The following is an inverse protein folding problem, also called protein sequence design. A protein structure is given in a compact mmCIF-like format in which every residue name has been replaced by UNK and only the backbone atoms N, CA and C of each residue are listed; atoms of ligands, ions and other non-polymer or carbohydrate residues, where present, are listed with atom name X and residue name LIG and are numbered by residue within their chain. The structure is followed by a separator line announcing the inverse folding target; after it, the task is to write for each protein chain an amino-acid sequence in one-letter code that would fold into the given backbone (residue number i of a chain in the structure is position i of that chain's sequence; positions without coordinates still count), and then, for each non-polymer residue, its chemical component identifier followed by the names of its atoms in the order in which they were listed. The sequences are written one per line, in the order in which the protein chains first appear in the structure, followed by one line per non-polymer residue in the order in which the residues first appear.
data_IF_964178845060
#
_entry.id   IF_964178845060
#
_cell.length_a   1.000
_cell.length_b   1.000
_cell.length_c   1.000
_cell.angle_alpha   90.00
_cell.angle_beta   90.00
_cell.angle_gamma   90.00
#
_symmetry.space_group_name_H-M   'P 1'
#
loop_
_entity.id
_entity.type
_entity.pdbx_description
1 polymer ?
#
# COMPACT_ATOMS: atom_id res chain seq x y z
N UNK A 1 12.57 3.00 -41.47
CA UNK A 1 12.78 3.31 -39.72
C UNK A 1 11.48 1.50 -39.58
N UNK A 2 10.50 1.75 -40.85
CA UNK A 2 10.13 0.70 -40.53
C UNK A 2 11.02 -1.03 -40.72
N UNK A 3 11.77 -0.87 -40.77
CA UNK A 3 12.44 -2.47 -41.51
C UNK A 3 13.16 -2.78 -39.84
N UNK A 4 13.79 -1.22 -39.43
CA UNK A 4 14.91 -1.62 -38.49
C UNK A 4 13.86 -1.39 -36.99
N UNK A 5 12.22 -1.58 -36.91
CA UNK A 5 11.39 -1.47 -36.04
C UNK A 5 10.89 -2.84 -36.07
N UNK A 6 10.84 -3.36 -37.27
CA UNK A 6 9.97 -5.02 -37.39
C UNK A 6 11.30 -5.89 -36.99
N UNK A 7 12.71 -5.61 -37.24
CA UNK A 7 13.83 -6.25 -36.57
C UNK A 7 14.33 -6.51 -34.93
N UNK A 8 14.14 -5.01 -34.57
CA UNK A 8 13.93 -4.69 -33.17
C UNK A 8 12.72 -5.63 -32.43
N UNK A 9 11.41 -5.59 -32.82
CA UNK A 9 10.18 -6.58 -32.47
C UNK A 9 10.76 -7.93 -32.88
N UNK A 10 11.41 -8.58 -33.45
CA UNK A 10 11.52 -9.99 -33.92
C UNK A 10 12.63 -10.19 -32.88
N UNK A 11 13.80 -9.40 -32.59
CA UNK A 11 14.61 -9.96 -31.53
C UNK A 11 14.03 -9.91 -30.46
N UNK A 12 12.97 -9.08 -29.71
CA UNK A 12 12.67 -8.77 -28.79
C UNK A 12 11.79 -10.38 -28.18
N UNK A 13 11.08 -10.74 -29.46
CA UNK A 13 10.44 -11.87 -29.60
C UNK A 13 11.41 -13.28 -28.96
N UNK A 14 12.54 -13.05 -30.07
CA UNK A 14 13.36 -14.43 -29.65
C UNK A 14 14.34 -14.21 -28.43
N UNK A 15 14.28 -13.38 -27.23
CA UNK A 15 14.79 -13.21 -26.05
C UNK A 15 13.48 -13.94 -24.90
N UNK A 16 12.05 -14.16 -25.76
CA UNK A 16 11.28 -14.01 -24.50
C UNK A 16 10.87 -15.49 -24.75
N UNK A 17 11.78 -16.85 -25.78
CA UNK A 17 11.44 -18.21 -25.48
C UNK A 17 12.74 -19.08 -24.76
N UNK A 18 13.33 -18.60 -23.92
CA UNK A 18 14.37 -18.82 -22.73
C UNK A 18 12.84 -20.48 -22.27
N UNK A 19 12.45 -21.77 -22.77
CA UNK A 19 12.09 -22.55 -22.04
C UNK A 19 12.76 -22.78 -20.62
N UNK A 20 11.70 -23.04 -19.76
CA UNK A 20 11.53 -23.32 -18.41
C UNK A 20 12.04 -24.40 -18.32
N UNK A 21 13.26 -25.32 -18.73
CA UNK A 21 13.64 -26.83 -18.62
C UNK A 21 12.90 -27.39 -17.09
N UNK A 22 12.01 -28.18 -17.36
CA UNK A 22 11.72 -29.15 -15.93
C UNK A 22 12.90 -29.76 -15.52
N UNK A 23 12.99 -29.14 -14.15
CA UNK A 23 13.90 -29.97 -13.60
C UNK A 23 13.69 -30.98 -12.41
N UNK A 24 11.97 -31.90 -12.85
CA UNK A 24 11.87 -32.47 -11.50
C UNK A 24 12.13 -31.94 -10.23
N UNK A 25 12.57 -31.11 -9.56
CA UNK A 25 13.13 -30.21 -8.19
C UNK A 25 11.40 -30.55 -7.89
N UNK A 26 11.70 -30.86 -6.47
CA UNK A 26 10.70 -30.67 -5.45
C UNK A 26 10.77 -30.27 -3.94
N UNK A 27 9.85 -29.00 -4.01
CA UNK A 27 9.77 -28.94 -2.45
C UNK A 27 8.58 -29.44 -1.62
N UNK A 28 8.52 -29.60 -0.48
CA UNK A 28 7.30 -30.19 0.18
C UNK A 28 7.52 -30.19 1.68
N UNK A 29 6.29 -29.52 2.24
CA UNK A 29 6.89 -29.88 3.80
C UNK A 29 4.83 -28.74 4.75
N UNK A 30 5.24 -28.50 5.65
CA UNK A 30 4.44 -28.39 6.71
C UNK A 30 4.22 -27.21 7.30
N UNK A 31 3.33 -25.99 7.32
CA UNK A 31 3.55 -25.25 8.58
C UNK A 31 2.66 -24.98 9.44
N UNK A 32 3.37 -24.87 10.81
CA UNK A 32 2.84 -25.23 11.92
C UNK A 32 3.12 -23.99 13.09
N UNK A 33 1.55 -23.92 13.58
CA UNK A 33 2.04 -23.18 15.13
C UNK A 33 3.03 -23.41 16.15
N UNK A 34 4.20 -22.46 16.48
CA UNK A 34 4.62 -23.03 17.38
C UNK A 34 4.39 -23.39 19.06
N UNK A 35 2.80 -22.30 19.16
CA UNK A 35 2.42 -22.61 20.32
C UNK A 35 1.08 -23.34 20.54
N UNK A 36 0.82 -23.54 19.58
CA UNK A 36 -0.98 -24.68 19.21
C UNK A 36 -0.15 -26.08 19.00
N UNK A 37 1.00 -26.50 18.38
CA UNK A 37 1.06 -27.37 17.69
C UNK A 37 0.32 -27.83 16.12
N UNK A 38 -0.92 -26.99 15.86
CA UNK A 38 -1.43 -26.91 15.18
C UNK A 38 -0.89 -26.83 13.78
N UNK A 39 -1.31 -27.55 12.57
CA UNK A 39 -0.75 -27.18 11.33
C UNK A 39 -1.91 -25.69 10.77
N UNK A 40 -1.06 -25.13 9.76
CA UNK A 40 -1.74 -23.29 9.77
C UNK A 40 -1.98 -23.56 8.15
N UNK A 41 -3.27 -23.98 7.98
CA UNK A 41 -3.55 -24.04 6.24
C UNK A 41 -3.38 -21.99 5.93
N UNK A 42 -3.25 -21.76 4.31
CA UNK A 42 -3.72 -20.81 3.44
C UNK A 42 -2.26 -19.92 3.91
N UNK A 43 -1.26 -20.64 4.38
CA UNK A 43 -0.41 -19.85 4.56
C UNK A 43 0.56 -19.70 3.07
N UNK A 44 0.96 -18.68 3.01
CA UNK A 44 1.82 -18.06 1.65
C UNK A 44 3.24 -18.64 1.71
N UNK A 45 3.49 -19.64 0.86
CA UNK A 45 5.59 -19.79 0.95
C UNK A 45 5.88 -19.40 -0.55
N UNK A 46 6.72 -18.84 -0.58
CA UNK A 46 7.27 -18.77 -1.88
C UNK A 46 8.82 -18.75 -1.75
N UNK A 47 9.30 -18.17 -2.96
CA UNK A 47 10.88 -18.15 -3.03
C UNK A 47 11.32 -16.89 -3.12
N UNK A 48 11.79 -15.96 -2.32
CA UNK A 48 12.15 -14.70 -2.50
C UNK A 48 13.05 -14.08 -3.60
N UNK A 49 12.36 -12.80 -4.10
CA UNK A 49 12.81 -12.49 -5.30
C UNK A 49 12.34 -13.13 -6.85
N UNK A 50 11.23 -13.81 -6.51
CA UNK A 50 10.82 -14.36 -7.71
C UNK A 50 9.39 -14.46 -7.73
N UNK A 51 8.59 -14.55 -8.43
CA UNK A 51 7.02 -15.11 -8.45
C UNK A 51 6.57 -16.68 -8.20
N UNK A 52 7.32 -17.78 -7.94
CA UNK A 52 7.43 -19.02 -7.76
C UNK A 52 6.66 -19.06 -6.35
N UNK A 53 5.39 -19.36 -6.03
CA UNK A 53 5.35 -19.79 -4.52
C UNK A 53 3.79 -20.67 -4.72
N UNK A 54 3.60 -20.99 -3.15
CA UNK A 54 1.96 -21.51 -3.28
C UNK A 54 1.39 -21.14 -1.85
N UNK A 55 0.29 -21.64 -1.60
CA UNK A 55 -0.26 -21.89 -0.16
C UNK A 55 -0.48 -22.86 0.29
N UNK A 56 -0.40 -23.08 1.43
CA UNK A 56 -0.75 -24.29 2.24
C UNK A 56 -2.01 -24.63 2.15
N UNK A 57 -2.29 -25.86 1.83
CA UNK A 57 -3.89 -26.38 1.79
C UNK A 57 -4.48 -26.34 2.90
N UNK A 58 -5.53 -27.10 3.38
CA UNK A 58 -6.64 -26.95 4.50
C UNK A 58 -5.96 -27.96 5.68
N UNK A 59 -5.09 -28.88 5.64
CA UNK A 59 -3.96 -29.74 6.42
C UNK A 59 -2.85 -29.12 6.85
N UNK A 60 -2.23 -27.72 6.48
CA UNK A 60 -1.15 -27.18 6.54
C UNK A 60 -0.19 -27.28 5.77
N UNK A 61 -0.16 -28.05 4.56
CA UNK A 61 1.00 -29.16 3.70
C UNK A 61 1.14 -28.18 2.92
N UNK A 62 2.13 -27.96 1.89
CA UNK A 62 2.52 -27.27 0.53
C UNK A 62 3.42 -28.34 -0.59
N UNK A 63 3.48 -27.90 -1.56
CA UNK A 63 4.42 -28.56 -2.49
C UNK A 63 4.48 -27.87 -3.81
N UNK A 64 5.80 -26.94 -4.24
CA UNK A 64 6.27 -26.64 -4.84
C UNK A 64 7.26 -27.36 -6.15
N UNK A 65 6.54 -27.21 -6.90
CA UNK A 65 7.14 -28.33 -8.54
C UNK A 65 7.76 -27.46 -9.31
N UNK A 66 8.85 -27.87 -9.73
CA UNK A 66 9.92 -27.80 -11.38
C UNK A 66 10.28 -26.60 -10.78
N UNK A 67 11.28 -26.04 -9.73
CA UNK A 67 12.11 -25.40 -8.98
C UNK A 67 12.83 -25.32 -10.11
N UNK A 68 13.40 -23.87 -9.90
CA UNK A 68 15.40 -23.61 -10.64
C UNK A 68 16.37 -24.12 -10.35
N UNK A 69 17.05 -24.16 -10.64
CA UNK A 69 18.54 -25.13 -10.03
C UNK A 69 19.09 -24.33 -9.30
N UNK A 70 19.51 -24.04 -8.24
CA UNK A 70 20.70 -22.48 -7.68
C UNK A 70 20.34 -22.47 -5.89
N UNK A 71 20.61 -21.61 -5.81
CA UNK A 71 20.28 -21.32 -4.27
C UNK A 71 19.42 -20.53 -4.24
N UNK A 72 18.68 -20.60 -3.41
CA UNK A 72 17.31 -19.88 -3.26
C UNK A 72 16.78 -19.54 -1.50
N UNK A 73 16.09 -18.59 -1.20
CA UNK A 73 15.68 -18.39 0.17
C UNK A 73 14.39 -18.80 0.03
N UNK A 74 13.67 -19.62 0.51
CA UNK A 74 12.51 -19.77 0.73
C UNK A 74 11.92 -19.40 1.72
N UNK A 75 10.99 -18.64 1.43
CA UNK A 75 9.93 -17.17 2.33
C UNK A 75 8.44 -18.19 3.02
N UNK A 76 8.47 -17.77 4.36
CA UNK A 76 6.75 -17.77 4.14
C UNK A 76 6.66 -16.97 5.55
N UNK A 77 5.29 -16.18 4.96
CA UNK A 77 4.79 -15.42 5.64
C UNK A 77 3.23 -15.22 5.91
N UNK A 78 3.03 -15.30 6.75
CA UNK A 78 1.26 -15.27 7.62
C UNK A 78 0.70 -14.21 8.28
N UNK A 79 -0.53 -13.58 8.06
CA UNK A 79 -1.11 -12.30 8.72
C UNK A 79 -1.30 -12.37 10.55
N UNK A 80 -0.68 -12.31 11.18
CA UNK A 80 -0.02 -12.43 12.76
C UNK A 80 0.89 -13.23 12.74
N UNK A 81 1.77 -13.52 12.12
CA UNK A 81 3.23 -15.11 12.55
C UNK A 81 4.12 -13.90 11.85
N UNK A 82 5.37 -14.26 12.32
CA UNK A 82 6.54 -13.86 11.97
C UNK A 82 7.24 -14.23 10.69
N UNK A 83 7.70 -13.62 9.76
CA UNK A 83 8.20 -13.91 8.67
C UNK A 83 9.25 -15.06 8.93
N UNK A 84 9.42 -16.02 8.31
CA UNK A 84 10.62 -16.80 8.39
C UNK A 84 11.00 -17.28 6.98
N UNK A 85 12.35 -17.11 6.92
CA UNK A 85 13.10 -17.60 5.68
C UNK A 85 14.09 -18.63 5.91
N UNK A 86 14.65 -19.28 4.67
CA UNK A 86 15.21 -20.54 5.33
C UNK A 86 16.04 -20.50 3.50
N UNK A 87 17.25 -20.76 3.79
CA UNK A 87 18.18 -21.00 2.72
C UNK A 87 18.16 -22.26 2.21
N UNK A 88 17.58 -22.45 1.03
CA UNK A 88 18.01 -24.02 0.45
C UNK A 88 18.34 -23.95 -1.19
N UNK A 89 19.41 -25.30 -1.30
CA UNK A 89 20.01 -25.23 -2.82
C UNK A 89 19.17 -26.35 -3.31
N UNK A 90 18.62 -26.15 -4.43
CA UNK A 90 17.81 -26.98 -5.37
C UNK A 90 18.92 -27.54 -6.33
N UNK A 91 18.91 -28.58 -6.56
CA UNK A 91 19.80 -29.54 -7.76
C UNK A 91 18.85 -30.25 -8.73
N UNK A 92 19.30 -30.80 -9.50
CA UNK A 92 17.79 -31.72 -10.76
C UNK A 92 17.35 -33.00 -9.72
N UNK A 93 16.18 -32.95 -10.00
CA UNK A 93 15.63 -34.06 -9.09
C UNK A 93 15.36 -34.44 -8.05
N UNK A 94 15.76 -33.30 -7.06
CA UNK A 94 16.17 -32.81 -5.56
C UNK A 94 14.22 -33.14 -5.30
N UNK A 95 13.90 -33.75 -4.39
CA UNK A 95 12.99 -34.27 -3.71
C UNK A 95 13.44 -33.79 -1.88
N UNK A 96 12.60 -32.29 -1.54
CA UNK A 96 13.31 -31.66 -0.50
C UNK A 96 12.16 -31.28 0.42
N UNK A 97 12.24 -32.33 1.63
CA UNK A 97 11.06 -31.81 2.76
C UNK A 97 11.65 -30.26 3.68
N UNK A 98 10.94 -29.05 3.79
CA UNK A 98 10.94 -28.15 4.47
C UNK A 98 10.24 -27.78 5.53
N UNK A 99 10.31 -28.21 6.80
CA UNK A 99 9.10 -27.82 7.56
C UNK A 99 9.14 -26.12 8.64
N UNK A 100 8.13 -25.38 8.63
CA UNK A 100 8.30 -24.19 9.31
C UNK A 100 7.38 -23.99 10.57
N UNK A 101 8.34 -23.74 11.67
CA UNK A 101 7.25 -23.50 12.73
C UNK A 101 7.15 -21.99 12.95
N UNK A 102 5.94 -21.75 12.78
CA UNK A 102 5.89 -19.96 12.63
C UNK A 102 5.18 -19.90 14.42
N UNK A 103 5.77 -18.86 14.80
CA UNK A 103 5.53 -17.99 15.85
C UNK A 103 4.92 -16.45 15.79
N UNK A 104 3.79 -16.67 16.49
CA UNK A 104 2.90 -15.50 16.89
C UNK A 104 3.38 -14.04 16.68
N UNK A 105 3.24 -12.94 15.62
CA UNK A 105 4.08 -11.67 15.60
C UNK A 105 3.01 -11.01 16.58
N UNK A 106 3.09 -11.26 17.88
CA UNK A 106 2.46 -9.72 18.60
C UNK A 106 2.63 -8.51 18.64
N UNK A 107 3.56 -8.32 17.83
CA UNK A 107 3.87 -6.97 17.70
C UNK A 107 3.32 -6.49 16.53
N UNK A 108 3.12 -7.08 15.55
CA UNK A 108 2.21 -6.02 13.80
C UNK A 108 0.98 -5.60 14.81
N UNK A 109 0.03 -6.26 15.65
CA UNK A 109 -0.94 -5.88 16.26
C UNK A 109 -0.95 -4.67 17.13
N UNK A 110 0.56 -4.36 17.06
CA UNK A 110 0.53 -2.55 18.12
C UNK A 110 1.60 -1.97 17.07
N UNK A 111 0.73 -1.91 16.18
CA UNK A 111 1.23 -0.93 14.97
C UNK A 111 1.97 0.62 15.26
N UNK A 112 2.73 0.69 15.32
CA UNK A 112 3.66 2.42 15.27
C UNK A 112 2.41 3.23 14.75
N UNK A 113 2.30 4.70 15.98
CA UNK A 113 1.37 5.62 15.52
C UNK A 113 2.12 6.81 15.84
N UNK A 114 1.80 7.70 15.16
CA UNK A 114 2.86 9.01 15.35
C UNK A 114 1.72 10.10 16.10
N UNK A 115 0.87 10.31 15.52
CA UNK A 115 -0.49 11.40 16.02
C UNK A 115 -0.58 11.39 17.02
N UNK A 116 -0.55 10.73 18.20
CA UNK A 116 -0.59 10.51 19.36
C UNK A 116 0.25 11.64 20.13
N UNK A 117 2.07 11.63 19.96
CA UNK A 117 2.55 12.07 20.61
C UNK A 117 3.68 13.07 19.75
N UNK A 118 3.18 13.23 18.71
CA UNK A 118 4.44 13.29 17.24
C UNK A 118 5.47 12.58 17.28
N UNK A 119 5.49 11.19 17.78
CA UNK A 119 7.10 10.63 18.47
C UNK A 119 6.09 9.31 17.79
N UNK A 120 6.73 7.99 17.73
CA UNK A 120 7.06 7.37 17.19
C UNK A 120 6.45 6.63 18.69
N UNK A 121 5.58 5.89 18.62
CA UNK A 121 4.84 4.94 19.92
C UNK A 121 4.05 3.86 19.67
N UNK A 122 3.99 2.79 20.29
CA UNK A 122 3.66 1.70 19.64
C UNK A 122 1.31 2.11 20.34
N UNK A 123 0.72 1.26 19.34
CA UNK A 123 -0.54 1.92 19.56
C UNK A 123 -1.09 1.83 21.13
N UNK A 124 -0.83 0.66 21.46
CA UNK A 124 -1.29 0.16 22.66
C UNK A 124 -0.67 1.46 23.81
N UNK A 125 0.47 1.94 24.40
CA UNK A 125 0.98 3.16 25.05
C UNK A 125 0.58 4.67 24.39
N UNK A 126 -0.12 4.54 23.43
CA UNK A 126 -0.68 5.63 22.92
C UNK A 126 -1.47 6.23 23.64
N UNK A 127 -1.48 7.83 24.26
CA UNK A 127 -2.65 8.22 24.97
C UNK A 127 -3.92 8.68 24.74
N UNK A 128 -3.90 8.76 23.29
CA UNK A 128 -5.46 8.78 22.93
C UNK A 128 -5.42 7.67 21.59
N UNK A 129 -6.82 7.48 21.47
CA UNK A 129 -7.12 6.11 20.77
C UNK A 129 -6.84 7.11 19.06
N UNK A 130 -5.99 6.27 18.98
CA UNK A 130 -5.62 6.01 17.64
C UNK A 130 -5.82 4.84 16.11
N UNK A 131 -6.73 5.24 15.46
CA UNK A 131 -6.94 4.50 14.34
C UNK A 131 -5.92 4.14 13.06
N UNK A 132 -5.81 3.33 12.68
CA UNK A 132 -4.54 3.15 11.23
C UNK A 132 -5.57 2.57 10.44
N UNK A 133 -5.44 3.05 9.47
CA UNK A 133 -5.90 2.56 7.68
C UNK A 133 -4.46 2.28 7.15
N UNK A 134 -4.49 0.97 6.74
CA UNK A 134 -3.20 0.48 6.10
C UNK A 134 -3.71 0.37 4.45
N UNK A 135 -2.46 0.10 3.96
CA UNK A 135 -2.76 0.20 2.49
C UNK A 135 -3.20 -1.07 1.97
N UNK A 136 -3.37 -2.04 3.05
CA UNK A 136 -4.01 -3.24 2.57
C UNK A 136 -5.88 -3.04 2.55
N UNK A 137 -6.17 -2.15 3.34
CA UNK A 137 -7.71 -1.45 3.00
C UNK A 137 -7.54 -0.68 1.91
N UNK A 138 -6.82 -0.06 1.54
CA UNK A 138 -7.04 0.64 0.41
C UNK A 138 -7.29 0.04 -0.98
N UNK A 139 -5.90 -1.14 -0.92
CA UNK A 139 -5.88 -1.77 -1.90
C UNK A 139 -7.51 -3.00 -2.20
N UNK A 140 -8.20 -3.46 -1.08
CA UNK A 140 -8.91 -4.27 -0.95
C UNK A 140 -10.22 -2.68 -1.68
N UNK A 141 -10.17 -1.92 -1.58
CA UNK A 141 -11.16 -0.70 -1.70
C UNK A 141 -10.69 -0.44 -3.06
N UNK A 142 -10.10 -1.18 -3.34
CA UNK A 142 -9.56 0.14 -4.77
C UNK A 142 -9.50 1.27 -4.43
N UNK A 143 -8.93 1.68 -3.96
CA UNK A 143 -9.02 3.27 -3.47
C UNK A 143 -7.57 4.12 -4.11
N UNK A 144 -8.12 4.68 -5.07
CA UNK A 144 -7.04 5.76 -5.54
C UNK A 144 -6.55 6.63 -5.07
N UNK A 145 -7.52 7.78 -4.06
CA UNK A 145 -7.35 9.06 -3.60
C UNK A 145 -7.75 8.37 -1.96
N UNK A 146 -6.91 9.60 -1.03
CA UNK A 146 -6.95 9.57 0.50
C UNK A 146 -8.67 9.53 1.05
N UNK A 147 -9.04 9.96 0.38
CA UNK A 147 -10.51 10.37 0.55
C UNK A 147 -11.35 8.77 0.54
N UNK A 148 -11.15 8.40 -0.21
CA UNK A 148 -11.80 6.89 -0.79
C UNK A 148 -11.30 5.95 0.62
N UNK A 149 -10.49 6.03 0.89
CA UNK A 149 -10.15 4.80 2.11
C UNK A 149 -10.66 5.13 2.99
N UNK A 150 -10.95 6.74 3.63
CA UNK A 150 -11.08 7.24 4.97
C UNK A 150 -12.77 6.96 5.46
N UNK A 151 -13.19 6.47 3.72
CA UNK A 151 -14.81 6.12 4.14
C UNK A 151 -14.90 4.81 4.72
N UNK A 152 -13.62 4.03 4.98
CA UNK A 152 -13.70 2.29 5.28
C UNK A 152 -13.69 2.96 7.03
N UNK A 153 -13.58 3.99 7.20
CA UNK A 153 -12.53 4.09 9.12
C UNK A 153 -14.06 4.83 9.46
N UNK A 154 -14.51 3.50 10.76
CA UNK A 154 -15.52 3.81 11.64
C UNK A 154 -15.50 5.40 12.06
N UNK A 155 -16.83 6.36 12.56
CA UNK A 155 -16.73 7.51 12.59
C UNK A 155 -16.10 8.89 11.33
N UNK A 156 -15.86 8.16 10.78
CA UNK A 156 -15.40 9.19 9.22
C UNK A 156 -16.23 9.19 8.51
N UNK A 157 -16.56 10.36 7.61
CA UNK A 157 -17.52 10.45 6.83
C UNK A 157 -16.76 11.30 5.97
N UNK A 158 -16.46 10.88 4.89
CA UNK A 158 -16.30 11.85 3.09
C UNK A 158 -17.54 12.30 3.08
N UNK A 159 -17.70 13.32 2.43
CA UNK A 159 -18.75 13.98 2.67
C UNK A 159 -18.88 14.93 1.00
N UNK A 160 -19.35 15.10 -0.23
CA UNK A 160 -18.87 16.09 -1.30
C UNK A 160 -20.12 16.58 -1.29
N UNK A 161 -19.83 18.36 -0.26
CA UNK A 161 -20.50 19.59 -0.40
C UNK A 161 -20.79 20.56 -1.35
N UNK A 162 -20.29 19.92 -2.57
CA UNK A 162 -20.47 20.82 -3.58
C UNK A 162 -20.46 19.45 -5.07
N UNK A 163 -21.50 19.57 -5.49
CA UNK A 163 -21.54 18.48 -6.93
C UNK A 163 -20.82 18.88 -8.02
N UNK A 164 -20.68 20.37 -8.30
CA UNK A 164 -20.04 20.71 -9.55
C UNK A 164 -18.78 21.20 -9.46
N UNK A 165 -18.41 21.39 -8.16
CA UNK A 165 -16.72 21.44 -7.74
C UNK A 165 -16.31 19.74 -7.44
N UNK A 166 -16.88 19.40 -7.06
CA UNK A 166 -16.11 17.79 -6.69
C UNK A 166 -15.68 18.02 -5.28
N UNK A 167 -16.08 19.14 -4.59
CA UNK A 167 -15.23 19.55 -3.39
C UNK A 167 -15.67 17.95 -2.08
N UNK A 168 -14.74 17.63 -1.63
CA UNK A 168 -14.81 17.13 -0.64
C UNK A 168 -14.53 17.30 0.76
N UNK A 169 -15.12 16.63 2.03
CA UNK A 169 -15.29 17.13 3.18
C UNK A 169 -15.03 15.84 4.16
N UNK A 170 -14.20 15.97 4.65
CA UNK A 170 -14.03 14.76 6.02
C UNK A 170 -14.65 15.59 7.35
N UNK A 171 -15.30 14.94 8.11
CA UNK A 171 -16.09 14.92 9.14
C UNK A 171 -15.81 13.58 9.90
N UNK A 172 -15.64 14.01 11.32
CA UNK A 172 -15.53 13.60 12.34
C UNK A 172 -16.34 13.48 13.43
N UNK A 173 -16.99 11.81 14.09
CA UNK A 173 -17.88 12.43 14.63
C UNK A 173 -19.33 13.06 14.53
N UNK A 174 -19.08 13.44 13.19
CA UNK A 174 -20.59 14.43 12.63
C UNK A 174 -19.88 15.81 12.98
N UNK A 175 -18.77 16.46 13.53
CA UNK A 175 -18.29 17.34 13.18
C UNK A 175 -17.98 18.17 11.78
N UNK A 176 -18.23 19.29 12.15
CA UNK A 176 -17.66 19.94 10.23
C UNK A 176 -16.07 19.91 9.91
N UNK A 177 -15.68 20.10 8.91
CA UNK A 177 -14.49 19.58 8.38
C UNK A 177 -13.24 20.32 8.74
N UNK A 178 -13.60 21.35 9.00
CA UNK A 178 -13.01 22.70 9.51
C UNK A 178 -12.42 22.48 10.91
N UNK A 179 -13.39 21.52 11.52
CA UNK A 179 -12.58 20.94 12.81
C UNK A 179 -12.02 19.75 12.66
N UNK A 180 -11.35 19.59 11.89
CA UNK A 180 -10.67 18.18 11.68
C UNK A 180 -9.49 18.73 10.71
N UNK A 181 -8.22 18.70 11.73
CA UNK A 181 -6.52 19.16 11.60
C UNK A 181 -6.34 17.37 10.42
N UNK A 182 -6.16 18.06 9.02
CA UNK A 182 -4.97 17.12 8.51
C UNK A 182 -3.56 17.16 8.10
N UNK A 183 -3.05 16.38 8.76
CA UNK A 183 -1.69 16.61 8.30
C UNK A 183 -1.08 15.66 7.17
N UNK A 184 0.17 15.97 6.95
CA UNK A 184 1.26 14.82 6.13
C UNK A 184 2.52 15.00 6.82
N UNK A 185 2.68 13.63 7.44
CA UNK A 185 3.96 13.50 8.07
C UNK A 185 4.02 14.26 9.41
N UNK A 186 2.89 14.45 10.26
CA UNK A 186 2.93 15.60 11.31
C UNK A 186 2.82 16.78 11.15
N UNK A 187 3.04 17.71 9.88
CA UNK A 187 3.12 18.47 9.62
C UNK A 187 1.24 19.13 9.02
N UNK A 188 1.00 20.20 9.69
CA UNK A 188 -0.21 20.76 8.78
C UNK A 188 -0.03 21.17 7.56
N UNK A 189 -1.59 20.59 6.46
CA UNK A 189 -1.70 21.03 5.41
C UNK A 189 -1.77 22.60 5.26
N UNK A 190 -1.13 23.53 5.26
CA UNK A 190 -1.56 25.19 5.21
C UNK A 190 -1.59 25.73 3.66
N UNK A 191 -2.90 25.74 3.72
CA UNK A 191 -3.91 26.78 2.73
C UNK A 191 -5.62 26.93 3.26
N UNK A 192 -5.80 27.77 3.14
CA UNK A 192 -7.53 27.38 3.09
C UNK A 192 -8.32 26.49 1.47
N UNK A 193 -7.07 27.15 0.66
CA UNK A 193 -7.50 26.24 -0.82
C UNK A 193 -7.16 24.98 -0.56
N UNK A 194 -6.35 24.49 0.06
CA UNK A 194 -5.39 23.04 0.43
C UNK A 194 -7.13 22.18 1.51
N UNK A 195 -7.42 23.27 2.38
CA UNK A 195 -8.47 22.49 3.47
C UNK A 195 -9.63 22.34 2.33
N UNK A 196 -9.88 22.87 1.56
CA UNK A 196 -11.05 23.05 0.35
C UNK A 196 -10.68 21.50 -0.59
N UNK A 197 -9.83 21.95 -1.38
CA UNK A 197 -9.69 20.76 -2.49
C UNK A 197 -8.27 19.89 -1.90
N UNK A 198 -8.18 19.61 -0.60
CA UNK A 198 -6.80 19.02 -1.20
C UNK A 198 -6.36 17.47 -1.16
N UNK A 199 -7.91 16.97 0.09
CA UNK A 199 -7.81 15.33 0.02
C UNK A 199 -7.83 14.51 -1.02
N UNK A 200 -9.26 15.19 -1.84
CA UNK A 200 -8.87 14.35 -3.17
C UNK A 200 -8.23 14.14 -3.92
N UNK A 201 -7.01 14.95 -4.05
CA UNK A 201 -5.82 14.91 -4.71
C UNK A 201 -4.96 14.48 -4.03
N UNK A 202 -4.82 14.24 -2.86
CA UNK A 202 -3.86 13.30 -2.51
C UNK A 202 -4.38 11.89 -2.99
N UNK A 203 -3.35 11.45 -3.64
CA UNK A 203 -3.19 10.19 -4.39
C UNK A 203 -2.74 8.92 -3.18
N UNK A 204 -3.68 7.54 -3.21
CA UNK A 204 -3.15 6.32 -2.63
C UNK A 204 -1.77 5.93 -2.41
N UNK A 205 -1.16 5.86 -4.11
CA UNK A 205 0.09 6.06 -4.20
C UNK A 205 1.05 5.86 -3.54
N UNK A 206 1.18 7.26 -2.47
CA UNK A 206 2.28 8.08 -1.82
C UNK A 206 2.58 7.63 -0.12
N UNK A 207 0.82 6.87 0.45
CA UNK A 207 0.89 6.63 1.23
C UNK A 207 1.26 5.33 1.90
N UNK A 208 2.03 5.42 3.15
CA UNK A 208 2.67 4.02 4.07
C UNK A 208 1.15 3.82 4.56
N UNK A 209 0.34 4.39 5.51
CA UNK A 209 -0.35 4.16 6.30
C UNK A 209 -1.41 6.09 6.72
N UNK A 210 -2.85 6.32 7.47
CA UNK A 210 -3.02 6.74 7.50
C UNK A 210 -4.32 6.95 9.06
N UNK A 211 -3.14 7.72 9.70
CA UNK A 211 -4.03 7.56 11.53
C UNK A 211 -4.61 8.47 11.38
N UNK A 212 -6.05 7.85 12.38
CA UNK A 212 -6.86 9.10 12.58
C UNK A 212 -7.34 8.92 13.83
N UNK A 213 -7.02 10.21 14.93
CA UNK A 213 -7.27 10.18 15.75
C UNK A 213 -8.20 11.28 16.01
N UNK A 214 -9.46 10.26 17.22
CA UNK A 214 -10.41 11.12 17.27
C UNK A 214 -10.80 11.94 18.69
N UNK A 215 -11.30 13.03 19.01
CA UNK A 215 -11.33 14.12 19.88
C UNK A 215 -10.22 14.90 19.82
N UNK A 216 -9.92 15.98 21.46
CA UNK A 216 -8.91 17.14 20.44
C UNK A 216 -7.49 16.43 20.86
N UNK A 217 -7.64 17.23 19.69
CA UNK A 217 -5.98 17.06 19.43
C UNK A 217 -4.86 18.43 19.32
N UNK A 218 -6.18 19.52 19.39
CA UNK A 218 -5.87 21.01 19.14
C UNK A 218 -4.86 21.62 20.44
N UNK A 219 -4.06 21.38 21.16
CA UNK A 219 -2.77 21.15 22.11
C UNK A 219 -1.98 21.07 21.00
N UNK A 220 -1.74 19.70 20.31
CA UNK A 220 -0.49 19.11 19.36
C UNK A 220 -0.75 19.76 18.50
N UNK A 221 -1.56 19.69 17.68
CA UNK A 221 -1.92 20.23 16.28
C UNK A 221 -2.79 21.37 15.89
N UNK A 222 -2.95 22.26 17.16
CA UNK A 222 -3.78 23.89 16.31
C UNK A 222 -5.27 23.65 16.62
N UNK A 223 -5.91 24.87 16.54
CA UNK A 223 -7.39 24.93 17.03
C UNK A 223 -8.08 24.61 15.73
N UNK A 224 -7.79 24.07 14.44
CA UNK A 224 -8.81 23.03 14.12
C UNK A 224 -9.07 21.85 14.52
N UNK A 225 -7.96 20.94 15.22
CA UNK A 225 -8.19 19.44 15.59
C UNK A 225 -9.20 19.39 16.61
N UNK A 226 -10.17 19.73 16.51
CA UNK A 226 -10.95 19.83 17.35
C UNK A 226 -11.98 18.47 17.73
N UNK A 227 -12.53 18.01 16.32
CA UNK A 227 -13.33 16.83 15.56
C UNK A 227 -12.43 16.00 15.73
N UNK A 228 -11.05 15.58 15.17
CA UNK A 228 -10.13 14.96 15.58
C UNK A 228 -8.65 15.39 14.12
N UNK A 229 -7.77 14.56 14.23
CA UNK A 229 -6.74 14.88 13.53
C UNK A 229 -6.51 13.42 12.52
N UNK A 230 -6.56 14.02 10.87
CA UNK A 230 -6.14 13.13 10.20
C UNK A 230 -4.47 12.90 9.60
N UNK A 231 -3.76 12.25 10.22
CA UNK A 231 -2.36 12.18 9.59
C UNK A 231 -1.68 11.21 8.77
N UNK A 232 -1.55 11.58 7.43
CA UNK A 232 -1.35 11.38 6.66
C UNK A 232 0.36 11.05 6.52
N UNK A 233 0.36 9.18 6.71
CA UNK A 233 2.37 8.79 6.78
C UNK A 233 2.31 8.38 5.06
N UNK A 234 3.34 9.52 4.76
CA UNK A 234 3.96 9.05 3.12
C UNK A 234 5.16 7.90 3.57
N UNK A 235 5.11 6.69 2.24
CA UNK A 235 5.45 5.99 2.16
C UNK A 235 7.30 6.13 2.19
N UNK A 236 8.32 5.91 3.08
CA UNK A 236 9.59 6.18 2.82
C UNK A 236 11.05 4.29 1.82
N UNK A 237 11.55 5.51 1.31
CA UNK A 237 12.76 4.62 0.59
C UNK A 237 13.05 3.63 0.96
N UNK A 238 12.85 2.38 1.73
CA UNK A 238 13.82 1.47 2.06
C UNK A 238 13.87 0.40 1.28
N UNK A 239 14.08 -0.10 -0.13
CA UNK A 239 14.94 -0.39 -0.97
C UNK A 239 14.68 0.34 -2.51
N UNK A 240 15.23 -0.21 -3.69
CA UNK A 240 15.29 0.29 -4.45
C UNK A 240 13.86 -0.51 -5.14
N UNK A 241 12.77 -0.17 -5.86
CA UNK A 241 11.74 -0.27 -6.12
C UNK A 241 11.51 0.70 -7.23
N UNK A 242 10.37 -0.12 -8.42
CA UNK A 242 9.79 0.88 -9.40
C UNK A 242 8.24 0.11 -9.58
N UNK A 243 7.13 1.11 -9.64
CA UNK A 243 6.22 0.27 -10.14
C UNK A 243 5.23 1.41 -10.70
N UNK A 244 4.63 1.12 -11.89
CA UNK A 244 3.52 1.73 -12.68
C UNK A 244 2.45 0.44 -12.05
N UNK A 245 1.04 1.16 -12.01
CA UNK A 245 -0.23 1.03 -12.23
C UNK A 245 -1.04 1.47 -12.79
N UNK A 246 -2.36 1.19 -13.34
CA UNK A 246 -3.02 1.92 -13.94
C UNK A 246 -4.39 1.17 -13.73
N UNK A 247 -5.58 2.19 -13.45
CA UNK A 247 -6.57 1.67 -12.91
C UNK A 247 -7.80 2.39 -13.61
N UNK A 248 -8.87 1.43 -14.20
CA UNK A 248 -10.37 1.98 -15.02
C UNK A 248 -11.43 1.58 -14.07
N UNK A 249 -11.83 2.47 -13.60
CA UNK A 249 -13.59 1.85 -12.79
C UNK A 249 -14.41 2.73 -14.11
N UNK A 250 -15.28 1.55 -14.73
CA UNK A 250 -16.69 1.87 -14.98
C UNK A 250 -17.75 2.31 -14.19
N UNK A 251 -18.74 3.55 -14.69
CA UNK A 251 -19.61 4.49 -14.00
C UNK A 251 -20.79 4.47 -14.67
N UNK A 252 -21.90 4.00 -14.11
CA UNK A 252 -23.17 3.79 -14.70
C UNK A 252 -23.12 2.78 -15.75
N UNK A 253 -22.74 1.54 -15.72
CA UNK A 253 -22.81 0.96 -16.57
C UNK A 253 -22.13 0.77 -18.09
N UNK A 254 -21.01 1.32 -17.78
CA UNK A 254 -20.03 2.17 -18.98
C UNK A 254 -20.58 2.96 -19.56
N UNK A 255 -20.90 4.03 -19.34
CA UNK A 255 -21.55 5.15 -19.90
C UNK A 255 -20.64 6.17 -19.41
N UNK A 256 -19.49 6.31 -18.35
CA UNK A 256 -18.59 7.16 -17.96
C UNK A 256 -17.44 6.39 -17.71
N UNK A 257 -16.04 7.18 -17.89
CA UNK A 257 -14.99 5.92 -17.01
C UNK A 257 -14.25 6.94 -16.23
N UNK A 258 -13.64 6.56 -14.94
CA UNK A 258 -12.58 6.78 -14.01
C UNK A 258 -11.25 6.31 -14.57
N UNK A 259 -10.37 6.62 -14.81
CA UNK A 259 -8.96 6.44 -15.12
C UNK A 259 -8.10 6.85 -14.32
N UNK A 260 -7.46 6.12 -13.13
CA UNK A 260 -6.02 6.56 -12.56
C UNK A 260 -4.65 5.83 -12.94
N UNK A 261 -3.51 6.75 -13.52
CA UNK A 261 -2.36 5.84 -13.45
C UNK A 261 -1.56 6.31 -12.42
N UNK A 262 -0.88 5.45 -12.00
CA UNK A 262 0.02 6.35 -10.30
C UNK A 262 1.51 5.40 -11.21
N UNK A 263 2.45 6.48 -10.85
CA UNK A 263 4.09 5.73 -10.45
C UNK A 263 4.27 5.91 -9.66
N UNK A 264 5.62 4.97 -9.05
CA UNK A 264 6.13 4.95 -7.90
C UNK A 264 7.87 4.70 -8.21
N UNK A 265 8.64 5.35 -7.96
CA UNK A 265 10.13 4.73 -8.07
C UNK A 265 10.95 5.41 -6.70
N UNK A 266 11.77 4.18 -6.26
CA UNK A 266 12.36 4.43 -5.18
C UNK A 266 14.10 4.17 -4.97
N UNK A 267 14.88 4.79 -4.77
CA UNK A 267 16.16 4.46 -4.62
C UNK A 267 16.70 4.62 -3.24
N UNK A 268 17.40 3.60 -3.12
CA UNK A 268 18.57 3.84 -1.48
C UNK A 268 19.70 3.34 -1.74
N UNK A 269 20.65 4.10 -1.42
CA UNK A 269 22.03 4.02 -0.95
C UNK A 269 22.21 2.74 -0.50
N UNK A 270 23.19 1.85 -0.70
CA UNK A 270 23.85 -0.03 -0.19
C UNK A 270 24.04 0.51 1.46
N UNK A 271 24.35 1.73 1.67
CA UNK A 271 24.75 1.88 3.51
C UNK A 271 23.42 2.59 3.68
N UNK A 272 22.18 2.27 3.19
CA UNK A 272 20.96 3.36 3.29
C UNK A 272 20.94 4.01 4.54
N UNK A 273 22.22 5.08 3.74
CA UNK A 273 22.06 6.40 4.58
C UNK A 273 21.30 7.26 3.69
N UNK A 274 20.90 7.07 2.86
CA UNK A 274 20.48 7.96 1.33
C UNK A 274 19.30 7.23 0.82
N UNK A 275 18.10 8.08 0.97
CA UNK A 275 16.92 7.34 0.45
C UNK A 275 15.98 8.45 -0.73
N UNK A 276 15.28 7.96 -1.91
CA UNK A 276 14.82 9.04 -2.52
C UNK A 276 13.81 8.47 -2.77
N UNK A 277 12.99 8.70 -3.39
CA UNK A 277 11.15 8.03 -3.82
C UNK A 277 10.74 9.47 -5.24
N UNK A 278 10.18 8.75 -5.42
CA UNK A 278 9.25 10.16 -5.91
C UNK A 278 7.97 9.16 -6.61
N UNK A 279 7.07 9.59 -6.55
CA UNK A 279 5.30 9.49 -7.19
C UNK A 279 5.04 10.45 -8.20
N UNK A 280 4.35 9.91 -8.77
CA UNK A 280 3.09 10.36 -9.75
C UNK A 280 2.11 9.93 -9.99
N UNK A 281 0.63 10.85 -9.95
CA UNK A 281 -0.44 10.28 -10.50
C UNK A 281 -1.13 11.47 -11.44
N UNK A 282 -1.33 10.92 -12.66
CA UNK A 282 -2.94 10.91 -13.47
C UNK A 282 -3.75 10.33 -13.33
N UNK A 283 -4.89 11.44 -13.16
CA UNK A 283 -6.37 10.82 -12.78
C UNK A 283 -7.24 11.82 -13.93
N UNK A 284 -7.90 10.92 -14.46
CA UNK A 284 -9.23 11.70 -15.23
C UNK A 284 -10.56 11.04 -14.85
N UNK A 285 -11.33 11.44 -14.79
CA UNK A 285 -13.04 10.95 -14.73
C UNK A 285 -13.58 11.99 -15.43
N UNK A 286 -14.66 10.92 -16.28
CA UNK A 286 -15.82 11.84 -17.45
C UNK A 286 -16.71 11.93 -16.34
N UNK A 287 -17.30 13.40 -16.30
CA UNK A 287 -18.57 13.56 -15.50
C UNK A 287 -20.12 12.10 -16.12
N UNK A 288 -20.44 12.19 -15.24
CA UNK A 288 -21.73 11.37 -15.45
C UNK A 288 -23.26 11.96 -14.63
N UNK A 289 -24.28 11.90 -15.63
CA UNK A 289 -25.76 12.21 -15.62
C UNK A 289 -26.52 10.97 -15.37
N UNK A 290 -27.02 10.41 -14.29
CA UNK A 290 -27.72 9.37 -14.01
C UNK A 290 -28.87 9.27 -14.37
N UNK A 291 -29.26 10.32 -14.13
CA UNK A 291 -31.11 10.90 -14.63
C UNK A 291 -31.58 11.24 -16.14
N UNK A 292 -30.28 11.93 -16.50
CA UNK A 292 -30.63 12.31 -18.02
C UNK A 292 -31.64 13.55 -17.88
N UNK A 293 -31.05 14.84 -16.75
CA UNK A 293 -31.67 15.95 -16.74
C UNK A 293 -30.65 16.97 -17.35
N UNK A 294 -29.28 16.89 -17.54
CA UNK A 294 -28.19 17.56 -17.98
C UNK A 294 -27.09 18.06 -16.88
N UNK A 295 -27.49 17.63 -16.17
CA UNK A 295 -26.76 18.36 -14.30
C UNK A 295 -26.00 16.81 -13.88
N UNK A 296 -25.17 16.97 -13.73
CA UNK A 296 -24.27 15.48 -13.27
C UNK A 296 -24.52 15.25 -11.86
N UNK A 297 -24.50 14.19 -11.39
CA UNK A 297 -23.99 13.58 -10.31
C UNK A 297 -22.59 13.48 -9.88
N UNK A 298 -22.00 12.97 -10.95
CA UNK A 298 -20.47 13.13 -10.75
C UNK A 298 -19.79 14.22 -11.45
N UNK A 299 -19.29 14.75 -11.07
CA UNK A 299 -18.16 16.37 -11.73
C UNK A 299 -17.15 15.62 -12.38
N UNK A 300 -16.78 15.98 -13.75
CA UNK A 300 -15.71 16.12 -14.11
C UNK A 300 -14.21 16.49 -13.50
N UNK A 301 -13.30 14.88 -13.46
CA UNK A 301 -11.71 15.13 -12.70
C UNK A 301 -10.91 15.32 -13.77
N UNK A 302 -10.05 15.86 -14.19
CA UNK A 302 -8.36 16.06 -14.39
C UNK A 302 -7.90 16.60 -13.56
N UNK A 303 -7.05 15.41 -13.15
CA UNK A 303 -5.60 16.04 -12.28
C UNK A 303 -4.56 15.40 -12.43
N UNK A 304 -3.32 16.08 -12.57
CA UNK A 304 -2.26 15.66 -12.08
C UNK A 304 -0.96 16.05 -10.54
N UNK A 305 -0.71 14.80 -10.21
CA UNK A 305 -0.07 15.22 -8.72
C UNK A 305 1.21 14.49 -9.06
N UNK A 306 2.59 15.13 -8.24
CA UNK A 306 3.81 14.49 -8.58
C UNK A 306 4.26 15.20 -7.08
N UNK A 307 5.23 14.36 -6.76
CA UNK A 307 5.79 14.59 -5.37
C UNK A 307 7.33 13.98 -5.16
N UNK A 308 7.97 13.87 -4.25
CA UNK A 308 9.20 13.26 -4.00
C UNK A 308 9.41 13.25 -2.13
N UNK A 309 10.14 12.18 -1.96
CA UNK A 309 10.57 12.17 -0.62
C UNK A 309 11.94 11.17 -0.55
N UNK A 310 12.80 12.28 0.15
CA UNK A 310 14.00 11.83 0.34
C UNK A 310 14.36 11.91 2.05
N UNK A 311 15.17 11.22 2.43
CA UNK A 311 15.86 11.12 3.86
C UNK A 311 17.41 11.17 3.91
N UNK A 312 18.14 11.81 4.64
CA UNK A 312 19.84 11.81 4.78
C UNK A 312 19.93 11.49 6.09
N UNK A 313 20.68 9.86 6.72
CA UNK A 313 20.63 9.70 8.07
C UNK A 313 22.45 10.36 8.43
N UNK A 314 22.55 11.28 9.06
CA UNK A 314 22.95 11.60 9.51
C UNK A 314 24.00 11.34 10.94
N UNK A 315 23.27 10.32 11.67
CA UNK A 315 24.14 9.32 12.38
C UNK A 315 23.23 8.03 12.88
N UNK A 316 23.57 7.36 13.55
CA UNK A 316 22.70 6.54 13.99
C UNK A 316 21.32 6.53 14.54
N UNK A 317 20.98 7.45 15.35
CA UNK A 317 19.61 8.00 15.44
C UNK A 317 19.21 9.39 14.59
N UNK A 318 19.79 9.84 13.96
CA UNK A 318 19.75 11.19 13.54
C UNK A 318 18.84 10.73 11.88
N UNK A 319 17.85 11.51 11.48
CA UNK A 319 17.55 11.45 10.13
C UNK A 319 16.96 13.12 10.12
N UNK A 320 17.14 13.72 8.66
CA UNK A 320 16.66 14.52 7.86
C UNK A 320 15.98 14.33 6.53
#
# INVERSE_FOLDING_TARGET
MKKIFSALVAALCIVLSAGAKDTDAHIYGHVIDKATGEHIPHIFVMLQGTTIGVSTDNSGHFTINNLPIGHFVLEVSAIGYKTQTRAIQVKEGILLEVNFVLEEDHVQLDGVVVSATRSETTRKMAPTLVNVVTMDTYARGNCTTVAQGLSFQPGVRVENNCQNCGFQQVRINGLDGQYTQILIDSRPIFSSLAGVYGIEQLPANMIDRVEVMRGGGSALFGSSAIAGTINIITKEPVRNSASVSHTTTAIGGWSAFHNTTDINASIVSEDNKLGLAVFAQNTAKDAWDANGDGFTELSKISGQTAGLRGYVKTGLYSKV
#
